data_IF_103358151092
#
_entry.id   IF_103358151092
#
_cell.length_a   1.000
_cell.length_b   1.000
_cell.length_c   1.000
_cell.angle_alpha   90.00
_cell.angle_beta   90.00
_cell.angle_gamma   90.00
#
_symmetry.space_group_name_H-M   'P 1'
#
loop_
_entity.id
_entity.type
_entity.pdbx_description
1 polymer ?
#
# COMPACT_ATOMS: atom_id res chain seq x y z
N UNK A 1 25.34 16.29 -16.42
CA UNK A 1 23.35 16.23 -15.38
C UNK A 1 23.20 17.08 -14.53
N UNK A 2 22.39 17.62 -14.88
CA UNK A 2 21.61 18.46 -13.79
C UNK A 2 20.48 18.55 -12.86
N UNK A 3 20.45 17.68 -12.05
CA UNK A 3 19.92 17.11 -11.29
C UNK A 3 18.95 18.76 -10.37
N UNK A 4 18.03 18.88 -11.36
CA UNK A 4 17.17 20.15 -11.17
C UNK A 4 15.97 19.04 -9.65
N UNK A 5 16.75 19.83 -8.49
CA UNK A 5 16.31 19.51 -7.20
C UNK A 5 14.77 20.12 -7.35
N UNK A 6 13.53 19.70 -8.42
CA UNK A 6 12.09 20.36 -7.70
C UNK A 6 11.94 20.69 -6.20
N UNK A 7 12.14 21.77 -5.77
CA UNK A 7 11.71 22.17 -4.46
C UNK A 7 10.06 22.21 -4.65
N UNK A 8 9.53 21.46 -4.69
CA UNK A 8 7.66 21.87 -4.39
C UNK A 8 7.54 22.03 -3.08
N UNK A 9 6.92 23.43 -2.99
CA UNK A 9 6.58 23.71 -1.45
C UNK A 9 5.63 22.90 -0.85
N UNK A 10 6.26 22.84 0.32
CA UNK A 10 5.22 21.52 1.67
C UNK A 10 3.96 21.65 1.25
N UNK A 11 3.37 22.30 1.16
CA UNK A 11 1.86 23.01 1.06
C UNK A 11 1.29 21.71 -0.03
N UNK A 12 1.72 22.35 -1.40
CA UNK A 12 1.96 21.23 -2.74
C UNK A 12 1.71 20.16 -2.38
N UNK A 13 2.89 19.54 -1.49
CA UNK A 13 3.23 18.15 -1.11
C UNK A 13 2.18 17.48 -0.18
N UNK A 14 1.13 18.13 0.90
CA UNK A 14 0.33 17.88 1.33
C UNK A 14 -1.12 17.87 0.84
N UNK A 15 -1.29 18.74 -0.77
CA UNK A 15 -2.25 18.78 -1.09
C UNK A 15 -2.79 17.59 -1.75
N UNK A 16 -1.15 17.42 -2.66
CA UNK A 16 -1.41 16.13 -3.76
C UNK A 16 -1.20 14.55 -2.08
N UNK A 17 -1.22 14.51 -0.91
CA UNK A 17 -1.22 13.44 -0.27
C UNK A 17 -2.64 12.79 -0.20
N UNK A 18 -3.72 13.84 -0.14
CA UNK A 18 -5.34 13.54 0.43
C UNK A 18 -6.25 13.61 -0.29
N UNK A 19 -5.86 12.10 -1.12
CA UNK A 19 -7.52 11.39 -2.16
C UNK A 19 -8.47 11.48 -1.43
N UNK A 20 -9.75 11.22 -1.40
CA UNK A 20 -10.55 10.87 -0.61
C UNK A 20 -10.83 9.35 -0.31
N UNK A 21 -10.26 8.74 -1.54
CA UNK A 21 -10.14 6.96 -1.65
C UNK A 21 -9.42 6.82 -0.74
N UNK A 22 -7.97 7.67 -0.03
CA UNK A 22 -7.09 7.45 0.68
C UNK A 22 -7.40 8.07 2.53
N UNK A 23 -8.46 9.04 1.94
CA UNK A 23 -8.87 9.27 3.58
C UNK A 23 -10.10 7.91 4.05
N UNK A 24 -10.78 7.57 3.29
CA UNK A 24 -11.60 6.27 3.53
C UNK A 24 -10.99 5.00 3.75
N UNK A 25 -9.91 4.51 3.21
CA UNK A 25 -9.11 3.85 3.42
C UNK A 25 -7.84 3.90 4.79
N UNK A 26 -7.92 5.37 5.05
CA UNK A 26 -6.96 5.75 6.44
C UNK A 26 -8.61 5.49 7.80
N UNK A 27 -9.27 5.86 7.11
CA UNK A 27 -10.96 5.64 7.80
C UNK A 27 -10.96 4.65 8.42
N UNK A 28 -11.29 3.35 7.44
CA UNK A 28 -11.46 2.09 7.53
C UNK A 28 -10.41 1.24 8.38
N UNK A 29 -9.05 1.76 8.05
CA UNK A 29 -8.41 0.96 9.17
C UNK A 29 -8.21 1.49 10.82
N UNK A 30 -8.57 3.05 10.81
CA UNK A 30 -8.46 3.42 12.69
C UNK A 30 -9.97 2.54 12.74
N UNK A 31 -11.23 3.12 12.47
CA UNK A 31 -12.65 1.86 12.56
C UNK A 31 -12.21 0.43 13.04
N UNK A 32 -11.34 -0.36 11.87
CA UNK A 32 -10.81 -1.90 12.56
C UNK A 32 -9.83 -2.27 13.75
N UNK A 33 -9.09 -0.78 13.99
CA UNK A 33 -8.23 -0.87 15.15
C UNK A 33 -9.23 -0.38 16.10
N UNK A 34 -9.73 0.59 16.16
CA UNK A 34 -11.04 0.81 17.67
C UNK A 34 -11.94 -0.56 17.93
N UNK A 35 -12.34 -1.25 16.58
CA UNK A 35 -13.29 -2.32 16.95
C UNK A 35 -12.45 -3.73 17.44
N UNK A 36 -11.25 -4.01 17.11
CA UNK A 36 -10.23 -4.37 17.98
C UNK A 36 -10.06 -3.98 19.49
N UNK A 37 -9.86 -3.08 19.42
CA UNK A 37 -10.09 -2.70 21.11
C UNK A 37 -11.05 -2.79 21.80
N UNK A 38 -12.53 -3.01 20.98
CA UNK A 38 -13.52 -2.92 21.95
C UNK A 38 -13.72 -4.28 21.86
N UNK A 39 -13.07 -5.30 21.13
CA UNK A 39 -13.26 -6.60 21.55
C UNK A 39 -12.03 -7.06 22.80
N UNK A 40 -11.11 -6.68 22.84
CA UNK A 40 -10.42 -6.68 23.16
C UNK A 40 -10.16 -6.56 25.07
N UNK A 41 -10.84 -5.55 25.13
CA UNK A 41 -11.26 -4.48 26.17
C UNK A 41 -12.98 -5.52 27.17
N UNK A 42 -14.10 -5.55 26.23
CA UNK A 42 -15.51 -5.63 26.25
C UNK A 42 -15.47 -7.24 26.34
N UNK A 43 -14.99 -7.75 24.76
CA UNK A 43 -15.23 -9.08 24.77
C UNK A 43 -14.54 -9.67 25.28
N UNK A 44 -12.83 -9.82 25.80
CA UNK A 44 -12.14 -10.98 26.00
C UNK A 44 -12.17 -10.63 27.38
N UNK A 45 -12.68 -9.02 28.41
CA UNK A 45 -12.05 -8.56 29.08
C UNK A 45 -10.73 -8.17 30.35
N UNK A 46 -10.16 -8.23 28.97
CA UNK A 46 -8.64 -7.65 29.30
C UNK A 46 -8.65 -5.96 29.88
N UNK A 47 -7.09 -6.13 30.48
CA UNK A 47 -7.14 -5.00 31.35
C UNK A 47 -6.67 -4.11 30.03
N UNK A 48 -7.15 -2.96 30.88
CA UNK A 48 -6.81 -1.85 29.65
C UNK A 48 -5.61 -1.61 29.31
N UNK A 49 -4.69 -1.63 30.04
CA UNK A 49 -2.97 -1.85 29.18
C UNK A 49 -3.46 -2.84 28.57
N UNK A 50 -3.57 -3.84 28.46
CA UNK A 50 -2.77 -5.41 28.10
C UNK A 50 -4.14 -4.88 26.34
N UNK A 51 -4.74 -4.30 26.26
CA UNK A 51 -5.85 -4.34 25.18
C UNK A 51 -5.27 -2.96 24.55
N UNK A 52 -4.93 -1.64 25.16
CA UNK A 52 -4.00 -0.67 24.42
C UNK A 52 -2.76 -1.39 23.93
N UNK A 53 -1.79 -2.19 24.49
CA UNK A 53 -0.59 -2.59 24.04
C UNK A 53 -0.82 -3.36 22.76
N UNK A 54 -1.71 -4.53 22.70
CA UNK A 54 -2.28 -5.50 21.14
C UNK A 54 -2.68 -4.37 20.55
N UNK A 55 -3.47 -2.91 20.46
CA UNK A 55 -3.68 -2.44 19.91
C UNK A 55 -2.34 -1.66 19.34
N UNK A 56 -1.55 -0.81 19.82
CA UNK A 56 -0.47 -0.17 19.29
C UNK A 56 0.49 -1.10 18.35
N UNK A 57 0.36 -2.60 18.99
CA UNK A 57 1.30 -3.59 18.53
C UNK A 57 0.85 -3.78 17.07
N UNK A 58 -0.25 -3.80 16.91
CA UNK A 58 -1.06 -4.12 15.37
C UNK A 58 -0.78 -2.94 14.82
N UNK A 59 -1.11 -1.47 14.70
CA UNK A 59 -0.92 -0.88 14.15
C UNK A 59 1.00 -0.29 13.98
N UNK A 60 1.53 -0.95 14.90
CA UNK A 60 2.96 -0.66 14.47
C UNK A 60 3.21 -2.31 13.43
N UNK A 61 2.69 -3.32 13.68
CA UNK A 61 2.83 -4.38 12.82
C UNK A 61 2.26 -4.02 11.08
N UNK A 62 1.12 -3.38 11.10
CA UNK A 62 0.86 -3.27 9.70
C UNK A 62 1.60 -2.02 8.98
N UNK A 63 2.37 -1.18 10.04
CA UNK A 63 2.70 0.00 9.67
C UNK A 63 4.82 -0.55 8.98
N UNK A 64 4.98 -1.35 9.63
CA UNK A 64 6.34 -1.95 9.30
C UNK A 64 6.23 -3.06 8.15
N UNK A 65 4.73 -3.76 7.86
CA UNK A 65 4.46 -4.22 6.78
C UNK A 65 4.51 -3.55 5.27
N UNK A 66 3.78 -2.06 5.63
CA UNK A 66 3.62 -1.33 4.16
C UNK A 66 4.94 -0.67 4.12
N UNK A 67 5.73 -0.02 4.73
CA UNK A 67 7.12 0.24 4.88
C UNK A 67 8.31 -0.94 4.10
N UNK A 68 8.05 -1.64 4.58
CA UNK A 68 8.65 -3.21 3.81
C UNK A 68 8.26 -2.93 2.13
N UNK A 69 7.13 -2.97 1.94
CA UNK A 69 5.58 -2.95 0.61
C UNK A 69 6.77 -1.79 -0.13
N UNK A 70 6.39 -0.49 0.45
CA UNK A 70 7.17 1.29 -0.02
C UNK A 70 8.43 0.79 -0.54
N UNK A 71 9.45 0.22 0.32
CA UNK A 71 10.93 0.21 -0.17
C UNK A 71 11.62 -1.20 -0.80
N UNK A 72 10.42 -2.12 -1.40
CA UNK A 72 10.44 -2.81 -2.43
C UNK A 72 10.74 -4.08 -2.42
N UNK A 73 10.27 -4.49 -1.17
CA UNK A 73 10.38 -6.13 -0.73
C UNK A 73 8.58 -6.32 -1.54
N UNK A 74 7.74 -5.61 -1.31
CA UNK A 74 6.57 -5.50 -2.11
C UNK A 74 6.68 -5.58 -4.03
N UNK A 75 7.76 -4.92 -4.30
CA UNK A 75 7.89 -5.07 -5.70
C UNK A 75 7.75 -6.42 -6.22
N UNK A 76 9.03 -7.38 -5.79
CA UNK A 76 8.54 -8.40 -6.15
C UNK A 76 7.09 -8.99 -6.72
N UNK A 77 6.49 -9.13 -5.52
CA UNK A 77 4.71 -9.52 -5.53
C UNK A 77 4.21 -8.61 -6.46
N UNK A 78 4.10 -7.64 -6.12
CA UNK A 78 3.15 -7.32 -7.25
C UNK A 78 4.06 -6.78 -8.69
N UNK A 79 5.12 -6.98 -9.03
CA UNK A 79 5.75 -7.52 -10.09
C UNK A 79 5.15 -8.93 -11.11
N UNK A 80 5.14 -9.68 -10.25
CA UNK A 80 4.30 -10.85 -10.39
C UNK A 80 2.63 -10.76 -10.94
N UNK A 81 2.40 -10.36 -9.97
CA UNK A 81 0.58 -10.03 -9.51
C UNK A 81 0.03 -9.06 -11.36
N UNK A 82 1.20 -8.14 -11.27
CA UNK A 82 0.61 -7.16 -12.22
C UNK A 82 1.11 -7.83 -14.03
N UNK A 83 2.27 -8.43 -14.19
CA UNK A 83 2.92 -9.47 -15.12
C UNK A 83 1.84 -10.03 -15.82
N UNK A 84 0.89 -11.23 -14.61
CA UNK A 84 -0.20 -11.50 -15.03
C UNK A 84 -1.24 -10.69 -15.13
N UNK A 85 -2.10 -9.84 -14.76
CA UNK A 85 -3.08 -9.13 -15.09
C UNK A 85 -2.81 -8.54 -16.32
N UNK A 86 -1.47 -8.09 -16.72
CA UNK A 86 -1.20 -7.48 -18.12
C UNK A 86 -1.21 -8.70 -19.24
N UNK A 87 -0.59 -9.91 -18.76
CA UNK A 87 -0.86 -11.13 -20.15
C UNK A 87 -2.17 -11.31 -20.18
N UNK A 88 -3.04 -11.31 -19.09
CA UNK A 88 -4.26 -11.47 -19.02
C UNK A 88 -5.12 -10.55 -19.92
N UNK A 89 -5.11 -9.14 -19.85
CA UNK A 89 -5.30 -7.97 -20.52
C UNK A 89 -5.21 -8.32 -22.14
N UNK A 90 -3.51 -8.26 -22.33
CA UNK A 90 -2.80 -8.64 -23.61
C UNK A 90 -4.05 -9.91 -24.45
N UNK A 91 -4.20 -10.95 -23.89
CA UNK A 91 -4.72 -11.75 -24.47
C UNK A 91 -5.89 -11.33 -24.44
N UNK A 92 -6.81 -11.28 -24.02
CA UNK A 92 -8.29 -10.76 -24.09
C UNK A 92 -8.71 -9.52 -25.13
N UNK A 93 -7.45 -8.69 -25.10
CA UNK A 93 -7.62 -8.14 -26.13
C UNK A 93 -7.16 -8.28 -27.82
N UNK A 94 -6.12 -9.26 -27.49
CA UNK A 94 -5.78 -9.64 -28.95
C UNK A 94 -7.05 -10.61 -29.88
N UNK A 95 -7.54 -11.55 -28.43
CA UNK A 95 -8.86 -11.91 -29.04
C UNK A 95 -10.20 -11.49 -29.47
N UNK A 96 -9.56 -9.75 -29.31
CA UNK A 96 -10.86 -9.26 -30.04
C UNK A 96 -10.97 -8.85 -31.32
N UNK A 97 -9.33 -8.56 -32.05
CA UNK A 97 -8.75 -8.49 -32.85
C UNK A 97 -8.61 -9.78 -34.09
N UNK A 98 -9.07 -10.61 -33.59
CA UNK A 98 -8.91 -11.82 -34.64
C UNK A 98 -10.51 -12.16 -35.08
N UNK A 99 -10.32 -11.94 -36.31
CA UNK A 99 -11.57 -11.46 -37.49
C UNK A 99 -11.94 -13.24 -37.87
N UNK A 100 -11.25 -14.11 -37.90
CA UNK A 100 -11.74 -15.49 -37.88
C UNK A 100 -10.95 -16.79 -37.15
N UNK A 101 -11.92 -18.15 -36.73
CA UNK A 101 -11.30 -18.77 -35.22
C UNK A 101 -10.20 -19.53 -36.53
N UNK A 102 -10.29 -19.77 -37.68
CA UNK A 102 -9.22 -20.19 -39.19
C UNK A 102 -8.06 -19.55 -39.28
N UNK A 103 -8.13 -18.15 -38.71
CA UNK A 103 -6.60 -17.07 -38.86
C UNK A 103 -5.46 -18.63 -38.47
N UNK A 104 -4.59 -18.21 -39.61
CA UNK A 104 -3.21 -19.11 -38.85
C UNK A 104 -2.81 -18.75 -37.56
N UNK A 105 -1.46 -19.84 -37.45
CA UNK A 105 -1.16 -19.49 -35.79
C UNK A 105 -0.19 -17.90 -36.07
N UNK A 106 0.55 -17.93 -37.17
CA UNK A 106 1.08 -16.84 -37.42
C UNK A 106 0.56 -15.54 -37.55
N UNK A 107 -0.21 -15.26 -37.68
CA UNK A 107 -1.63 -14.16 -37.87
C UNK A 107 -1.86 -13.95 -36.43
N UNK A 108 -2.07 -14.85 -35.96
CA UNK A 108 -2.35 -14.80 -34.28
C UNK A 108 -1.69 -14.54 -33.49
N UNK A 109 -0.19 -14.75 -33.56
CA UNK A 109 0.92 -14.55 -32.99
C UNK A 109 1.43 -13.21 -33.67
N UNK A 110 1.44 -12.69 -34.71
CA UNK A 110 1.71 -11.15 -35.23
C UNK A 110 0.64 -9.88 -34.12
N UNK A 111 -0.63 -10.48 -34.46
CA UNK A 111 -1.65 -9.78 -33.57
C UNK A 111 -1.45 -9.46 -32.28
N UNK A 112 -1.12 -10.64 -31.27
CA UNK A 112 -0.73 -10.54 -30.05
C UNK A 112 0.42 -9.81 -29.60
N UNK A 113 1.46 -10.18 -30.55
CA UNK A 113 2.40 -9.24 -30.60
C UNK A 113 2.39 -7.68 -30.47
N UNK A 114 2.32 -7.12 -31.25
CA UNK A 114 1.24 -6.23 -31.92
C UNK A 114 0.58 -5.40 -30.85
N UNK A 115 -0.47 -6.13 -29.80
CA UNK A 115 -1.12 -5.80 -28.87
C UNK A 115 -0.04 -5.31 -27.84
N UNK A 116 0.65 -6.61 -27.60
CA UNK A 116 1.61 -6.86 -26.45
C UNK A 116 2.45 -5.10 -26.30
N UNK A 117 2.76 -5.28 -27.63
CA UNK A 117 3.65 -3.57 -27.94
C UNK A 117 2.69 -2.87 -27.59
N UNK A 118 1.95 -2.51 -27.98
CA UNK A 118 0.92 -1.31 -28.12
C UNK A 118 0.92 -1.05 -26.48
N UNK A 119 -0.32 -2.31 -25.38
CA UNK A 119 0.01 -1.75 -24.26
C UNK A 119 1.09 -1.58 -23.43
N UNK A 120 2.30 -1.86 -24.00
CA UNK A 120 3.31 -1.83 -23.38
C UNK A 120 3.53 -0.25 -23.54
N UNK A 121 3.53 0.37 -24.42
CA UNK A 121 3.61 1.93 -24.61
C UNK A 121 3.04 2.44 -23.57
N UNK A 122 1.47 1.75 -23.63
CA UNK A 122 0.70 2.86 -22.83
C UNK A 122 1.13 2.94 -21.51
N UNK A 123 1.39 1.48 -20.94
CA UNK A 123 1.70 1.25 -19.37
C UNK A 123 3.24 2.18 -19.06
N UNK A 124 4.00 2.85 -20.48
CA UNK A 124 5.47 3.20 -20.45
C UNK A 124 4.96 5.05 -20.29
N UNK A 125 3.96 5.30 -21.11
CA UNK A 125 3.63 6.49 -21.06
C UNK A 125 3.02 6.67 -19.60
N UNK A 126 2.09 5.97 -18.90
CA UNK A 126 1.16 5.99 -17.88
C UNK A 126 2.47 6.22 -16.77
N UNK A 127 3.54 5.16 -16.83
CA UNK A 127 4.44 5.25 -15.87
C UNK A 127 5.29 7.15 -16.02
N UNK A 128 5.99 7.35 -16.59
CA UNK A 128 6.86 8.53 -16.83
C UNK A 128 5.43 9.51 -16.51
N UNK A 129 4.23 9.66 -16.17
CA UNK A 129 3.29 10.89 -15.87
C UNK A 129 3.26 10.31 -14.55
N UNK A 130 3.18 9.19 -13.72
CA UNK A 130 3.50 8.56 -12.10
C UNK A 130 4.57 9.28 -11.52
N UNK A 131 5.85 9.32 -12.27
CA UNK A 131 6.98 9.55 -11.59
C UNK A 131 6.88 11.13 -11.53
N UNK A 132 6.08 11.82 -12.46
CA UNK A 132 5.49 13.47 -12.41
C UNK A 132 5.36 13.52 -11.32
N UNK A 133 4.50 12.93 -10.03
CA UNK A 133 3.35 13.11 -9.33
C UNK A 133 3.81 12.57 -8.13
N UNK A 134 4.86 12.62 -7.90
CA UNK A 134 5.62 11.41 -6.41
C UNK A 134 4.54 11.57 -5.38
N UNK A 135 3.94 10.35 -5.28
CA UNK A 135 2.51 10.61 -4.56
C UNK A 135 3.07 10.21 -3.08
N UNK A 136 3.59 10.82 -2.06
CA UNK A 136 4.14 10.93 -0.31
C UNK A 136 3.31 10.13 0.34
N UNK A 137 3.07 8.75 0.54
CA UNK A 137 2.47 8.18 1.45
C UNK A 137 3.72 8.11 2.28
N UNK A 138 5.00 7.57 2.76
CA UNK A 138 5.89 7.26 3.11
C UNK A 138 5.77 8.32 3.95
N UNK A 139 5.99 9.20 4.38
CA UNK A 139 5.93 10.11 5.53
C UNK A 139 4.74 10.04 6.43
N UNK A 140 3.55 9.70 5.67
CA UNK A 140 2.28 9.41 6.62
C UNK A 140 2.75 8.28 7.69
N UNK A 141 3.15 7.54 6.92
CA UNK A 141 3.16 5.72 7.24
C UNK A 141 4.32 5.96 8.29
N UNK A 142 5.63 6.88 7.67
CA UNK A 142 6.48 7.08 8.58
C UNK A 142 6.42 7.24 10.07
N UNK A 143 5.57 8.74 10.10
CA UNK A 143 4.63 9.27 11.17
C UNK A 143 4.26 8.24 11.80
N UNK A 144 3.37 7.65 11.19
CA UNK A 144 2.15 6.91 12.34
C UNK A 144 3.18 5.63 12.93
N UNK A 145 4.04 5.40 12.55
CA UNK A 145 5.27 4.21 13.08
C UNK A 145 6.06 4.32 14.18
N UNK A 146 6.33 6.13 13.72
CA UNK A 146 7.05 6.39 14.98
C UNK A 146 6.21 6.60 16.52
N UNK A 147 4.92 7.20 15.97
CA UNK A 147 3.76 7.34 17.27
C UNK A 147 3.76 5.95 17.69
N UNK A 148 3.23 5.15 17.13
CA UNK A 148 3.11 3.56 17.52
C UNK A 148 4.43 3.71 18.46
N UNK A 149 5.51 3.78 18.00
CA UNK A 149 6.70 2.86 18.31
C UNK A 149 6.93 3.54 19.78
N UNK A 150 6.86 4.98 19.94
CA UNK A 150 6.62 5.96 20.90
C UNK A 150 5.85 5.30 22.02
N UNK A 151 4.00 5.10 21.74
CA UNK A 151 3.46 4.52 22.84
C UNK A 151 3.98 3.33 23.21
N UNK A 152 4.29 2.57 22.57
CA UNK A 152 4.67 0.66 23.17
C UNK A 152 5.99 1.20 23.90
N UNK A 153 6.92 2.07 23.60
CA UNK A 153 8.18 2.12 24.73
C UNK A 153 7.17 2.89 25.97
N UNK A 154 6.05 4.19 26.15
CA UNK A 154 6.06 4.35 27.13
C UNK A 154 4.60 3.53 27.90
N UNK A 155 4.08 2.57 27.49
CA UNK A 155 3.57 1.25 27.66
C UNK A 155 4.17 0.61 28.33
N UNK A 156 5.73 0.29 28.16
CA UNK A 156 6.53 -0.71 28.89
C UNK A 156 6.66 -0.85 30.80
N UNK A 157 6.86 0.41 31.02
CA UNK A 157 6.76 0.90 32.27
C UNK A 157 5.82 0.76 33.37
N UNK A 158 5.03 1.16 32.67
CA UNK A 158 2.96 0.93 32.78
C UNK A 158 2.57 -0.48 33.18
N UNK A 159 3.20 -1.49 32.29
CA UNK A 159 3.02 -2.86 32.11
C UNK A 159 3.43 -3.30 33.27
N UNK A 160 5.18 -2.92 33.38
CA UNK A 160 5.55 -3.01 34.91
C UNK A 160 5.44 -3.01 35.93
N UNK A 161 4.88 -1.91 36.38
CA UNK A 161 4.02 -1.36 37.37
C UNK A 161 2.79 -2.37 37.69
N UNK A 162 2.37 -2.51 36.77
CA UNK A 162 1.02 -3.09 36.87
C UNK A 162 1.56 -4.30 37.19
N UNK A 163 1.86 -5.01 36.73
CA UNK A 163 2.72 -6.89 36.60
C UNK A 163 2.96 -7.03 38.26
N UNK A 164 3.38 -5.84 38.63
CA UNK A 164 3.69 -6.01 39.99
C UNK A 164 3.15 -5.05 40.89
N UNK A 165 1.83 -5.68 40.57
CA UNK A 165 0.75 -4.65 41.85
C UNK A 165 0.51 -3.47 42.12
N UNK A 166 1.39 -2.83 41.75
CA UNK A 166 1.62 -1.06 42.28
C UNK A 166 0.56 -0.33 41.38
N UNK A 167 0.00 -0.66 40.21
CA UNK A 167 -1.50 -0.11 39.98
C UNK A 167 -2.13 -0.67 39.07
#
# INVERSE_FOLDING_TARGET
MNKQINRRSFRQYCKSGLTPIRITFFSLIWGFFILLFFITYFGLKKDIVTSLTVFWAGILSISLIQLAITKGFGEGIAASVSSWRFENKVRKEAKKEYVSDHMTVFEKDKILNRTRNRLRQEQAKAAREKFKNPTSNFLIYLSLLLIAFFFIVVMIPLYVLHAKGQI
#
